data_IF_370282618327
#
_entry.id   IF_370282618327
#
_cell.length_a   1.000
_cell.length_b   1.000
_cell.length_c   1.000
_cell.angle_alpha   90.00
_cell.angle_beta   90.00
_cell.angle_gamma   90.00
#
_symmetry.space_group_name_H-M   'P 1'
#
loop_
_entity.id
_entity.type
_entity.pdbx_description
1 polymer ?
#
# COMPACT_ATOMS: atom_id res chain seq x y z
N UNK A 1 -39.37 38.63 -2.76
CA UNK A 1 -38.20 38.68 -1.78
C UNK A 1 -37.92 37.01 -2.03
N UNK A 2 -36.36 37.07 -2.17
CA UNK A 2 -35.50 36.31 -3.17
C UNK A 2 -35.41 35.66 -1.84
N UNK A 3 -35.82 34.03 -2.13
CA UNK A 3 -35.13 33.28 -1.20
C UNK A 3 -33.86 32.70 -2.14
N UNK A 4 -32.93 32.87 -1.05
CA UNK A 4 -31.32 32.50 -2.23
C UNK A 4 -31.23 30.99 -1.90
N UNK A 5 -30.80 30.73 -3.27
CA UNK A 5 -30.33 29.20 -3.84
C UNK A 5 -29.19 28.95 -2.95
N UNK A 6 -29.23 28.04 -1.99
CA UNK A 6 -28.56 28.17 -1.42
C UNK A 6 -27.62 25.98 -1.62
N UNK A 7 -26.98 26.39 -2.37
CA UNK A 7 -26.08 24.64 -2.96
C UNK A 7 -26.13 23.77 -1.93
N UNK A 8 -27.02 22.23 -2.11
CA UNK A 8 -26.81 21.19 -1.81
C UNK A 8 -25.35 21.16 -1.11
N UNK A 9 -24.58 21.51 -2.03
CA UNK A 9 -23.04 20.94 -1.39
C UNK A 9 -22.92 21.74 0.24
N UNK A 10 -23.37 22.62 0.34
CA UNK A 10 -23.29 24.05 1.44
C UNK A 10 -23.68 22.78 2.42
N UNK A 11 -24.86 22.33 2.36
CA UNK A 11 -25.96 21.54 3.66
C UNK A 11 -24.92 20.48 3.92
N UNK A 12 -24.61 19.46 3.04
CA UNK A 12 -24.01 18.49 3.39
C UNK A 12 -22.16 19.09 4.17
N UNK A 13 -21.59 19.88 3.81
CA UNK A 13 -20.57 21.06 4.26
C UNK A 13 -20.56 21.70 6.26
N UNK A 14 -22.27 22.12 5.98
CA UNK A 14 -22.82 22.18 7.48
C UNK A 14 -22.90 21.21 8.41
N UNK A 15 -22.84 20.06 8.27
CA UNK A 15 -22.31 19.00 8.90
C UNK A 15 -20.87 18.73 9.26
N UNK A 16 -20.32 19.74 9.07
CA UNK A 16 -18.25 19.73 9.32
C UNK A 16 -18.11 20.58 9.93
N UNK A 17 -19.18 21.40 10.63
CA UNK A 17 -18.29 22.27 12.16
C UNK A 17 -18.34 21.83 13.58
N UNK A 18 -17.33 21.87 14.26
CA UNK A 18 -17.68 21.82 15.33
C UNK A 18 -19.01 22.86 16.67
N UNK A 19 -18.87 24.03 15.89
CA UNK A 19 -20.18 24.89 16.67
C UNK A 19 -21.55 24.39 16.33
N UNK A 20 -22.47 24.11 17.07
CA UNK A 20 -23.75 23.60 16.98
C UNK A 20 -24.46 25.16 15.95
N UNK A 21 -24.63 24.81 14.89
CA UNK A 21 -25.83 24.93 13.99
C UNK A 21 -27.40 25.48 14.20
N UNK A 22 -27.96 26.58 14.82
CA UNK A 22 -29.60 26.41 15.09
C UNK A 22 -30.51 25.05 14.30
N UNK A 23 -30.55 24.31 15.05
CA UNK A 23 -31.21 22.72 14.51
C UNK A 23 -32.63 23.43 13.27
N UNK A 24 -32.35 23.02 12.30
CA UNK A 24 -33.21 23.10 11.50
C UNK A 24 -33.88 21.31 11.20
N UNK A 25 -34.35 20.40 11.79
CA UNK A 25 -34.66 19.39 11.91
C UNK A 25 -34.79 18.71 10.38
N UNK A 26 -34.17 18.21 9.70
CA UNK A 26 -35.23 17.73 8.61
C UNK A 26 -34.22 17.42 6.78
N UNK A 27 -33.28 17.91 7.24
CA UNK A 27 -32.40 17.62 5.41
C UNK A 27 -30.84 16.94 6.21
N UNK A 28 -30.32 15.98 6.42
CA UNK A 28 -29.31 15.87 6.86
C UNK A 28 -28.44 15.30 5.29
N UNK A 29 -29.29 14.57 4.18
CA UNK A 29 -28.83 14.61 3.12
C UNK A 29 -29.92 14.32 2.19
N UNK A 30 -29.81 15.31 1.26
CA UNK A 30 -30.71 15.89 0.43
C UNK A 30 -30.87 14.78 -0.85
N UNK A 31 -32.95 14.77 -0.70
CA UNK A 31 -32.94 13.32 -1.34
C UNK A 31 -33.08 11.99 -0.51
N UNK A 32 -32.35 12.20 0.56
CA UNK A 32 -32.85 10.38 1.12
C UNK A 32 -33.80 10.42 2.11
N UNK A 33 -34.59 9.32 2.01
CA UNK A 33 -35.64 9.18 3.05
C UNK A 33 -35.57 8.88 4.39
N UNK A 34 -34.77 8.26 4.76
CA UNK A 34 -33.84 8.25 6.12
C UNK A 34 -32.40 8.29 6.26
N UNK A 35 -32.27 9.32 6.48
CA UNK A 35 -30.09 9.20 6.43
C UNK A 35 -29.53 8.70 7.75
N UNK A 36 -30.69 8.88 8.90
CA UNK A 36 -29.95 7.66 10.28
C UNK A 36 -29.84 6.15 10.16
N UNK A 37 -30.65 5.81 9.48
CA UNK A 37 -30.42 4.41 8.65
C UNK A 37 -29.26 4.04 7.92
N UNK A 38 -29.49 5.03 7.12
CA UNK A 38 -28.36 4.74 5.67
C UNK A 38 -27.10 4.90 6.24
N UNK A 39 -26.88 5.85 7.96
CA UNK A 39 -25.39 6.40 7.78
C UNK A 39 -25.52 5.11 8.99
N UNK A 40 -26.02 4.07 9.53
CA UNK A 40 -26.09 2.93 10.43
C UNK A 40 -25.21 2.03 9.74
N UNK A 41 -26.10 1.92 8.14
CA UNK A 41 -25.58 0.39 7.37
C UNK A 41 -23.99 0.78 7.29
N UNK A 42 -23.78 1.93 6.82
CA UNK A 42 -22.36 2.33 6.56
C UNK A 42 -21.16 2.23 7.58
N UNK A 43 -21.72 2.83 9.00
CA UNK A 43 -20.85 2.17 9.64
C UNK A 43 -20.62 1.07 9.80
N UNK A 44 -21.49 0.28 10.10
CA UNK A 44 -21.58 -1.48 10.06
C UNK A 44 -21.13 -1.96 9.19
N UNK A 45 -21.17 -2.07 8.30
CA UNK A 45 -20.23 -2.11 6.81
C UNK A 45 -19.18 -1.77 7.30
N UNK A 46 -18.48 -0.17 7.78
CA UNK A 46 -17.12 -0.18 7.85
C UNK A 46 -16.44 -0.88 8.71
N UNK A 47 -17.04 -1.86 9.86
CA UNK A 47 -16.38 -2.13 11.25
C UNK A 47 -15.86 -3.32 10.50
N UNK A 48 -16.51 -4.19 9.61
CA UNK A 48 -16.19 -5.49 8.89
C UNK A 48 -14.74 -5.10 8.17
N UNK A 49 -13.78 -4.18 8.27
CA UNK A 49 -12.75 -4.16 7.63
C UNK A 49 -11.50 -3.35 8.47
N UNK A 50 -11.18 -4.28 9.64
CA UNK A 50 -10.28 -4.47 10.09
C UNK A 50 -9.03 -2.98 9.76
N UNK A 51 -8.52 -3.04 8.37
CA UNK A 51 -7.75 -2.94 8.08
C UNK A 51 -8.17 -1.14 7.69
N UNK A 52 -7.56 0.28 8.39
CA UNK A 52 -7.94 1.54 8.35
C UNK A 52 -7.77 1.95 6.73
N UNK A 53 -6.95 1.81 6.26
CA UNK A 53 -6.31 2.35 5.16
C UNK A 53 -7.48 1.80 3.71
N UNK A 54 -7.82 0.04 3.89
CA UNK A 54 -9.19 -0.08 3.25
C UNK A 54 -10.13 0.92 3.62
N UNK A 55 -10.53 1.12 4.82
CA UNK A 55 -11.82 2.02 5.05
C UNK A 55 -11.63 3.58 4.69
N UNK A 56 -10.05 3.79 4.61
CA UNK A 56 -10.42 5.46 3.84
C UNK A 56 -10.09 5.29 2.67
N UNK A 57 -9.90 3.97 1.98
CA UNK A 57 -10.27 4.30 0.64
C UNK A 57 -11.56 3.77 -0.09
N UNK A 58 -12.58 3.12 1.10
CA UNK A 58 -14.08 3.24 0.78
C UNK A 58 -14.40 4.45 1.00
N UNK A 59 -14.51 5.55 2.26
CA UNK A 59 -14.62 6.28 2.11
C UNK A 59 -14.48 7.92 1.16
N UNK A 60 -13.26 7.41 0.83
CA UNK A 60 -12.68 8.16 -0.20
C UNK A 60 -13.69 7.84 -1.80
N UNK A 61 -14.00 6.69 -1.64
CA UNK A 61 -14.91 6.47 -3.30
C UNK A 61 -16.36 6.58 -3.18
N UNK A 62 -16.14 6.36 -1.34
CA UNK A 62 -17.84 6.72 -1.67
C UNK A 62 -18.45 8.19 -1.29
N UNK A 63 -18.12 8.74 -0.74
CA UNK A 63 -17.55 10.35 -0.03
C UNK A 63 -17.90 10.59 1.14
N UNK A 64 -17.66 9.55 2.11
CA UNK A 64 -17.89 9.64 3.42
C UNK A 64 -16.81 10.62 4.07
N UNK A 65 -17.22 11.42 5.30
CA UNK A 65 -16.15 12.18 6.26
C UNK A 65 -15.34 11.19 6.85
N UNK A 66 -13.99 11.66 6.47
CA UNK A 66 -12.80 10.66 7.13
C UNK A 66 -13.42 10.69 8.65
N UNK A 67 -13.64 11.34 9.53
CA UNK A 67 -13.62 11.44 10.74
C UNK A 67 -14.90 9.55 11.27
N UNK A 68 -15.61 9.20 10.06
CA UNK A 68 -16.62 7.85 10.53
C UNK A 68 -15.69 7.21 10.38
N UNK A 69 -14.42 6.98 9.74
CA UNK A 69 -13.18 6.18 9.35
C UNK A 69 -12.52 5.95 10.94
N UNK A 70 -11.78 7.40 10.50
CA UNK A 70 -11.15 7.27 12.30
C UNK A 70 -11.22 8.29 12.92
N UNK A 71 -11.98 7.93 13.97
CA UNK A 71 -12.20 8.78 14.98
C UNK A 71 -11.36 9.89 15.52
N UNK A 72 -11.05 10.62 15.57
CA UNK A 72 -9.99 11.44 16.81
C UNK A 72 -9.93 10.98 17.57
N UNK A 73 -8.58 10.33 17.93
CA UNK A 73 -7.92 9.60 19.53
C UNK A 73 -8.39 11.34 20.68
N UNK A 74 -9.03 10.44 21.46
CA UNK A 74 -9.11 11.60 22.90
C UNK A 74 -7.62 12.20 22.72
N UNK A 75 -6.71 11.73 22.85
CA UNK A 75 -5.40 12.55 23.24
C UNK A 75 -4.49 12.80 22.02
N UNK A 76 -4.74 14.30 22.14
CA UNK A 76 -3.39 14.98 22.29
C UNK A 76 -3.60 17.11 21.86
N UNK A 77 -3.28 17.30 23.31
CA UNK A 77 -3.26 18.67 23.45
C UNK A 77 -2.40 18.88 22.37
N UNK A 78 -3.01 20.47 22.10
CA UNK A 78 -2.36 21.12 20.78
C UNK A 78 -1.10 20.36 19.77
N UNK A 79 -1.55 20.43 18.17
CA UNK A 79 -1.31 20.76 17.24
C UNK A 79 -2.65 21.49 16.20
N UNK A 80 -2.65 22.62 15.72
CA UNK A 80 -2.93 22.99 14.73
C UNK A 80 -3.19 22.09 13.44
N UNK A 81 -4.36 21.68 12.80
CA UNK A 81 -4.82 21.13 12.23
C UNK A 81 -4.29 22.03 11.11
N UNK A 82 -3.03 20.83 9.76
CA UNK A 82 -2.92 21.84 8.81
C UNK A 82 -3.86 22.26 7.73
N UNK A 83 -4.05 23.08 7.07
CA UNK A 83 -5.12 23.37 6.37
C UNK A 83 -5.26 22.68 5.49
N UNK A 84 -6.83 22.64 5.57
CA UNK A 84 -7.18 21.52 4.20
C UNK A 84 -6.78 21.55 2.78
N UNK A 85 -6.00 20.23 2.52
CA UNK A 85 -5.73 20.41 0.70
C UNK A 85 -6.98 21.10 0.18
N UNK A 86 -6.60 20.95 -1.22
CA UNK A 86 -7.43 21.26 -2.37
C UNK A 86 -8.29 19.74 -2.27
N UNK A 87 -9.65 20.20 -2.91
CA UNK A 87 -10.06 19.23 -3.12
C UNK A 87 -10.04 18.46 -4.79
N UNK A 88 -9.69 17.42 -4.73
CA UNK A 88 -9.67 16.64 -5.67
C UNK A 88 -10.72 16.70 -6.81
N UNK A 89 -10.39 16.33 -8.16
CA UNK A 89 -11.38 16.55 -9.48
C UNK A 89 -12.30 15.86 -9.27
N UNK A 90 -12.35 14.75 -8.78
CA UNK A 90 -13.15 13.72 -8.42
C UNK A 90 -14.11 13.67 -6.92
N UNK A 91 -13.96 14.64 -6.17
CA UNK A 91 -14.24 14.86 -4.95
C UNK A 91 -15.73 15.28 -5.28
N UNK A 92 -16.38 15.89 -6.12
CA UNK A 92 -17.99 15.79 -6.06
C UNK A 92 -18.35 14.55 -6.80
N UNK A 93 -17.99 13.95 -7.81
CA UNK A 93 -17.98 12.36 -8.02
C UNK A 93 -18.31 11.07 -7.30
N UNK A 94 -17.82 11.84 -5.95
CA UNK A 94 -17.87 10.62 -5.24
C UNK A 94 -19.13 9.99 -5.33
N UNK A 95 -19.54 8.61 -4.79
CA UNK A 95 -21.11 7.94 -4.69
C UNK A 95 -22.22 8.79 -4.22
N UNK A 96 -22.11 8.71 -3.17
CA UNK A 96 -22.94 9.71 -2.20
C UNK A 96 -23.42 11.65 -2.68
N UNK A 97 -22.37 11.37 -2.73
CA UNK A 97 -22.18 13.26 -3.49
C UNK A 97 -22.98 13.59 -4.61
N UNK A 98 -22.58 12.42 -5.40
CA UNK A 98 -23.54 11.97 -7.08
C UNK A 98 -24.81 12.22 -6.55
N UNK A 99 -24.94 11.09 -5.53
CA UNK A 99 -26.72 11.08 -5.16
C UNK A 99 -27.31 12.32 -4.83
N UNK A 100 -26.58 12.89 -3.65
CA UNK A 100 -26.82 14.20 -3.21
C UNK A 100 -27.35 15.41 -4.11
N UNK A 101 -26.45 15.04 -5.05
CA UNK A 101 -26.34 16.36 -6.55
C UNK A 101 -27.58 15.92 -7.68
N UNK A 102 -28.31 15.08 -6.91
CA UNK A 102 -29.42 14.61 -7.82
C UNK A 102 -30.76 14.51 -7.14
N UNK A 103 -30.37 14.19 -5.76
CA UNK A 103 -31.51 14.59 -4.78
C UNK A 103 -32.26 12.94 -4.74
N UNK A 104 -31.60 11.94 -4.97
CA UNK A 104 -31.79 10.33 -5.02
C UNK A 104 -31.09 9.53 -4.06
N UNK A 105 -32.01 9.25 -3.11
CA UNK A 105 -31.76 8.06 -2.19
C UNK A 105 -30.67 7.14 -2.69
N UNK A 106 -29.52 6.60 -2.34
CA UNK A 106 -28.72 5.65 -2.67
C UNK A 106 -29.61 4.05 -2.48
N UNK A 107 -30.45 4.05 -1.67
CA UNK A 107 -31.39 2.98 -1.62
C UNK A 107 -31.87 2.36 -2.51
N UNK A 108 -32.59 3.44 -3.63
CA UNK A 108 -33.49 3.15 -4.28
C UNK A 108 -32.55 3.81 -5.75
N UNK A 109 -31.22 3.63 -5.69
CA UNK A 109 -30.63 3.36 -7.15
C UNK A 109 -30.43 2.32 -7.72
N UNK A 110 -30.80 2.03 -9.25
CA UNK A 110 -30.11 1.36 -10.32
C UNK A 110 -29.42 1.43 -10.75
N UNK A 111 -29.38 0.08 -11.49
CA UNK A 111 -27.92 -0.33 -12.13
C UNK A 111 -27.62 0.96 -13.43
N UNK A 112 -29.07 1.88 -13.79
CA UNK A 112 -29.14 3.03 -14.71
C UNK A 112 -28.43 3.85 -14.22
N UNK A 113 -28.77 4.34 -12.62
CA UNK A 113 -27.73 5.91 -12.07
C UNK A 113 -26.30 5.02 -11.65
N UNK A 114 -26.06 4.01 -11.45
CA UNK A 114 -24.58 3.48 -11.26
C UNK A 114 -23.79 3.61 -13.00
N UNK A 115 -24.84 3.63 -13.86
CA UNK A 115 -23.67 3.28 -15.55
C UNK A 115 -24.24 5.25 -15.52
N UNK A 116 -24.93 6.35 -15.22
CA UNK A 116 -24.45 7.77 -15.27
C UNK A 116 -23.72 8.65 -14.47
N UNK A 117 -23.43 7.81 -13.09
CA UNK A 117 -22.22 7.69 -12.33
C UNK A 117 -21.17 7.87 -12.84
N UNK A 118 -21.08 6.09 -13.60
CA UNK A 118 -19.68 5.85 -14.25
C UNK A 118 -19.32 6.78 -15.43
N UNK A 119 -20.48 7.32 -16.28
CA UNK A 119 -20.15 8.12 -17.38
C UNK A 119 -19.37 9.47 -16.58
N UNK A 120 -20.25 9.87 -15.50
CA UNK A 120 -19.74 11.20 -14.90
C UNK A 120 -18.30 11.17 -14.42
N UNK A 121 -17.88 10.28 -14.44
CA UNK A 121 -16.09 9.93 -13.99
C UNK A 121 -15.49 10.01 -14.98
N UNK A 122 -16.17 9.31 -15.91
CA UNK A 122 -15.50 9.26 -17.41
C UNK A 122 -15.22 10.68 -17.54
N UNK A 123 -16.71 11.81 -18.04
CA UNK A 123 -16.36 12.88 -18.74
C UNK A 123 -15.61 13.93 -17.54
N UNK A 124 -15.42 13.53 -16.51
CA UNK A 124 -14.40 14.20 -15.59
C UNK A 124 -12.68 13.76 -15.26
N UNK A 125 -12.61 12.62 -16.44
CA UNK A 125 -11.24 11.89 -17.16
C UNK A 125 -10.79 11.15 -15.84
N UNK A 126 -11.48 10.53 -14.99
CA UNK A 126 -11.17 9.20 -13.98
C UNK A 126 -10.29 8.15 -15.15
N UNK A 127 -9.65 7.61 -14.60
CA UNK A 127 -8.70 6.71 -15.92
C UNK A 127 -10.03 5.52 -15.08
N UNK A 128 -9.61 4.41 -15.84
CA UNK A 128 -10.13 3.19 -16.05
C UNK A 128 -10.33 2.44 -14.95
N UNK A 129 -8.56 2.59 -14.41
CA UNK A 129 -8.43 2.02 -12.69
C UNK A 129 -9.68 2.58 -12.04
N UNK A 130 -9.58 3.44 -11.77
CA UNK A 130 -10.18 4.53 -11.16
C UNK A 130 -11.21 4.59 -10.92
N UNK A 131 -12.15 3.84 -12.01
CA UNK A 131 -13.60 3.70 -11.90
C UNK A 131 -13.88 2.56 -11.64
N UNK A 132 -13.11 1.01 -12.20
CA UNK A 132 -13.56 0.08 -11.99
C UNK A 132 -13.15 -0.30 -10.22
N UNK A 133 -12.45 0.86 -9.88
CA UNK A 133 -12.02 0.12 -8.47
C UNK A 133 -13.10 0.95 -7.33
N UNK A 134 -13.44 2.34 -8.14
CA UNK A 134 -14.55 2.90 -7.18
C UNK A 134 -15.98 2.53 -7.67
N UNK A 135 -16.51 1.54 -8.55
CA UNK A 135 -17.35 0.45 -9.03
C UNK A 135 -17.33 -0.77 -8.05
N UNK A 136 -15.84 -0.98 -7.92
CA UNK A 136 -15.73 -2.08 -6.86
C UNK A 136 -15.97 -1.78 -5.53
N UNK A 137 -15.43 -0.98 -4.75
CA UNK A 137 -16.00 -0.27 -3.52
C UNK A 137 -17.82 -0.45 -3.81
N UNK A 138 -18.33 0.01 -4.20
CA UNK A 138 -19.79 0.57 -4.24
C UNK A 138 -20.49 -0.76 -4.78
N UNK A 139 -20.20 -1.81 -5.25
CA UNK A 139 -20.43 -3.26 -5.22
C UNK A 139 -20.37 -3.68 -4.08
N UNK A 140 -19.24 -3.51 -3.42
CA UNK A 140 -19.36 -4.34 -1.67
C UNK A 140 -20.32 -3.83 -0.85
N UNK A 141 -20.55 -2.51 -1.08
CA UNK A 141 -21.48 -1.40 -0.27
C UNK A 141 -22.65 -2.00 -0.42
N UNK A 142 -23.29 -2.02 -1.80
CA UNK A 142 -24.38 -2.17 -1.77
C UNK A 142 -24.77 -3.90 -1.98
N UNK A 143 -23.62 -5.08 -1.50
CA UNK A 143 -23.15 -6.45 -1.58
C UNK A 143 -23.93 -6.83 0.22
N UNK A 144 -23.37 -5.64 0.81
CA UNK A 144 -23.66 -5.51 2.46
C UNK A 144 -25.42 -4.86 2.55
N UNK A 145 -25.74 -4.33 2.22
CA UNK A 145 -26.65 -3.86 1.76
C UNK A 145 -27.83 -4.87 1.34
N UNK A 146 -27.74 -5.27 0.55
CA UNK A 146 -28.44 -6.89 -0.28
C UNK A 146 -28.33 -8.00 1.32
N UNK A 147 -27.28 -8.21 1.50
CA UNK A 147 -27.07 -9.38 2.59
C UNK A 147 -27.86 -8.47 3.92
N UNK A 148 -28.18 -7.54 4.51
CA UNK A 148 -28.65 -6.83 5.48
C UNK A 148 -30.72 -6.27 4.72
N UNK A 149 -30.99 -7.22 4.02
CA UNK A 149 -32.20 -6.70 3.69
C UNK A 149 -33.01 -5.27 3.45
N UNK A 150 -31.72 -4.53 3.48
CA UNK A 150 -31.75 -2.80 2.84
C UNK A 150 -32.43 -2.60 1.17
N UNK A 151 -31.78 -3.50 0.51
CA UNK A 151 -32.20 -3.37 -1.05
C UNK A 151 -32.33 -4.42 -1.60
N UNK A 152 -33.12 -4.63 -2.48
CA UNK A 152 -33.71 -6.31 -2.32
C UNK A 152 -32.60 -6.58 -3.82
N UNK A 153 -31.46 -6.03 -3.94
CA UNK A 153 -30.87 -5.97 -5.09
C UNK A 153 -29.68 -5.10 -5.16
N UNK A 154 -28.08 -5.75 -5.85
CA UNK A 154 -27.13 -4.57 -5.37
C UNK A 154 -26.75 -4.00 -7.35
N UNK A 155 -27.21 -2.71 -7.31
CA UNK A 155 -27.51 -2.11 -8.61
C UNK A 155 -25.69 -2.22 -9.01
N UNK A 156 -24.73 -2.34 -8.37
CA UNK A 156 -23.85 -2.01 -8.87
C UNK A 156 -22.97 -3.39 -9.32
N UNK A 157 -23.59 -4.25 -9.23
CA UNK A 157 -23.42 -5.50 -9.60
C UNK A 157 -23.59 -5.69 -11.37
N UNK A 158 -23.06 -4.94 -12.04
CA UNK A 158 -22.87 -4.03 -13.08
C UNK A 158 -21.88 -5.36 -14.18
N UNK A 159 -22.10 -6.05 -15.55
CA UNK A 159 -21.12 -6.77 -16.53
C UNK A 159 -20.12 -5.62 -16.54
N UNK A 160 -19.09 -5.99 -16.15
CA UNK A 160 -17.91 -5.04 -15.95
C UNK A 160 -17.38 -4.97 -17.80
N UNK A 161 -17.67 -6.68 -18.67
CA UNK A 161 -16.67 -6.04 -19.89
C UNK A 161 -17.77 -5.22 -20.61
N UNK A 162 -19.14 -5.62 -20.75
CA UNK A 162 -19.73 -4.52 -21.25
C UNK A 162 -19.64 -3.14 -21.02
N UNK A 163 -19.41 -2.39 -19.87
CA UNK A 163 -18.84 -1.27 -19.58
C UNK A 163 -17.40 -0.69 -20.02
N UNK A 164 -16.92 -1.80 -20.81
CA UNK A 164 -15.48 -1.47 -21.33
C UNK A 164 -14.25 -1.26 -20.05
N UNK A 165 -14.78 -1.74 -18.68
CA UNK A 165 -14.17 -1.75 -17.52
C UNK A 165 -14.01 -2.73 -17.24
N UNK A 166 -13.51 -3.86 -18.02
CA UNK A 166 -12.98 -5.38 -18.18
C UNK A 166 -11.50 -5.03 -18.02
N UNK A 167 -10.40 -5.69 -16.64
CA UNK A 167 -8.92 -5.91 -17.57
C UNK A 167 -8.90 -6.32 -18.49
N UNK A 168 -8.57 -6.33 -19.51
CA UNK A 168 -7.82 -6.91 -20.44
C UNK A 168 -6.85 -8.02 -19.32
N UNK A 169 -6.59 -9.41 -20.17
CA UNK A 169 -5.10 -10.28 -19.89
C UNK A 169 -4.18 -9.52 -20.37
N UNK A 170 -4.29 -8.11 -21.20
CA UNK A 170 -3.57 -7.79 -21.70
C UNK A 170 -2.83 -6.48 -22.08
N UNK A 171 -3.61 -5.78 -20.25
CA UNK A 171 -2.94 -4.85 -19.83
C UNK A 171 -2.52 -5.56 -18.67
N UNK A 172 -1.26 -6.06 -18.56
CA UNK A 172 -0.51 -6.33 -17.43
C UNK A 172 -0.08 -5.17 -16.91
N UNK A 173 -0.03 -5.08 -15.63
CA UNK A 173 0.36 -3.86 -14.69
C UNK A 173 2.10 -2.94 -15.52
N UNK A 174 1.45 -1.80 -15.53
CA UNK A 174 2.96 -1.12 -16.51
C UNK A 174 4.34 -0.67 -15.56
N UNK A 175 4.17 -1.91 -14.93
CA UNK A 175 5.37 -2.35 -13.57
C UNK A 175 6.48 -2.75 -14.45
N UNK A 176 7.54 -1.95 -15.06
CA UNK A 176 8.39 -2.20 -15.77
C UNK A 176 9.09 -3.35 -14.81
N UNK A 177 9.41 -4.30 -15.54
CA UNK A 177 10.50 -5.23 -15.83
C UNK A 177 12.24 -5.19 -15.96
N UNK A 178 12.34 -5.37 -14.17
CA UNK A 178 14.10 -4.71 -14.39
C UNK A 178 15.01 -6.13 -14.62
N UNK A 179 16.10 -5.82 -15.12
CA UNK A 179 17.00 -7.15 -15.63
C UNK A 179 18.16 -7.31 -14.29
N UNK A 180 18.89 -8.54 -14.24
CA UNK A 180 19.79 -9.32 -13.50
C UNK A 180 20.44 -8.20 -13.93
N UNK A 181 21.29 -7.33 -15.01
CA UNK A 181 22.14 -6.48 -14.72
C UNK A 181 21.63 -4.95 -14.00
N UNK A 182 20.51 -4.82 -14.60
CA UNK A 182 19.56 -3.33 -13.95
C UNK A 182 19.29 -3.29 -11.92
N UNK A 183 19.34 -4.48 -11.77
CA UNK A 183 19.57 -5.06 -10.43
C UNK A 183 21.06 -4.81 -10.13
N UNK A 184 21.83 -5.23 -10.40
CA UNK A 184 23.07 -4.91 -10.14
C UNK A 184 23.63 -4.00 -9.87
N UNK A 185 23.49 -3.40 -11.39
CA UNK A 185 23.65 -1.60 -11.73
C UNK A 185 23.00 -0.89 -10.12
N UNK A 186 21.93 -1.12 -9.79
CA UNK A 186 20.89 -0.61 -8.52
C UNK A 186 21.97 -0.88 -7.28
N UNK A 187 22.43 -2.07 -7.47
CA UNK A 187 23.17 -2.50 -5.64
C UNK A 187 24.70 -1.50 -5.74
N UNK A 188 25.53 -1.29 -6.88
CA UNK A 188 26.35 -0.46 -7.14
C UNK A 188 26.02 0.92 -7.02
N UNK A 189 25.42 1.12 -7.87
CA UNK A 189 24.95 3.16 -7.22
C UNK A 189 24.22 3.35 -5.65
N UNK A 190 24.12 2.31 -4.86
CA UNK A 190 23.30 2.66 -3.81
C UNK A 190 24.62 2.45 -2.94
N UNK A 191 26.00 1.93 -3.12
CA UNK A 191 27.18 2.28 -2.18
C UNK A 191 27.83 3.50 -2.78
N UNK A 192 27.54 3.88 -3.92
CA UNK A 192 27.88 4.66 -4.20
C UNK A 192 27.11 6.07 -4.18
N UNK A 193 26.20 6.15 -3.71
CA UNK A 193 25.03 7.33 -3.58
C UNK A 193 26.04 8.51 -3.00
N UNK A 194 26.22 9.70 -3.44
CA UNK A 194 26.54 11.25 -3.48
C UNK A 194 26.33 11.19 -1.75
N UNK A 195 27.23 11.59 -0.99
CA UNK A 195 26.82 11.95 0.10
C UNK A 195 28.08 12.75 0.99
N UNK A 196 27.71 13.93 1.85
CA UNK A 196 28.65 14.85 2.36
C UNK A 196 28.72 14.98 3.35
N UNK A 197 28.02 14.37 4.22
CA UNK A 197 27.84 14.15 5.43
C UNK A 197 28.84 13.16 6.20
N UNK A 198 28.94 13.50 7.65
CA UNK A 198 29.84 12.81 8.46
C UNK A 198 29.23 11.19 8.68
N UNK A 199 27.75 11.32 7.94
CA UNK A 199 26.83 9.69 8.02
C UNK A 199 27.43 8.93 6.74
N UNK A 200 27.91 9.29 5.86
CA UNK A 200 27.83 8.85 4.52
C UNK A 200 28.07 7.54 4.19
N UNK A 201 28.81 6.81 5.02
CA UNK A 201 28.67 5.20 5.05
C UNK A 201 27.47 4.78 5.62
N UNK A 202 27.00 5.53 6.75
CA UNK A 202 25.72 4.69 6.77
C UNK A 202 24.36 4.90 5.80
N UNK A 203 24.32 5.60 5.75
CA UNK A 203 23.52 5.90 3.77
C UNK A 203 23.76 5.32 3.18
N UNK A 204 24.92 4.87 2.24
CA UNK A 204 25.35 3.99 1.24
C UNK A 204 25.00 2.40 1.84
N UNK A 205 25.74 2.21 3.19
CA UNK A 205 24.95 1.15 3.82
C UNK A 205 23.84 0.35 3.83
N UNK A 206 22.79 1.88 3.92
CA UNK A 206 21.52 1.51 4.43
C UNK A 206 20.99 1.28 3.18
N UNK A 207 21.75 2.48 1.86
CA UNK A 207 20.82 2.17 0.43
C UNK A 207 21.37 0.60 0.17
N UNK A 208 22.03 0.23 -0.02
CA UNK A 208 22.62 -1.40 -0.35
C UNK A 208 21.48 -2.47 0.55
N UNK A 209 21.39 -2.58 1.73
CA UNK A 209 20.56 -3.36 2.38
C UNK A 209 19.17 -2.79 2.20
N UNK A 210 18.35 -2.12 1.82
CA UNK A 210 17.26 -1.64 1.47
C UNK A 210 17.06 -2.00 -0.08
N UNK A 211 18.02 -2.31 -1.04
CA UNK A 211 17.72 -2.87 -2.57
C UNK A 211 18.09 -4.42 -2.49
N UNK A 212 19.30 -4.58 -1.66
CA UNK A 212 19.78 -6.10 -1.54
C UNK A 212 17.74 -6.55 -0.60
N UNK A 213 17.46 -6.68 -0.12
CA UNK A 213 16.38 -6.92 0.76
C UNK A 213 15.07 -6.64 -0.19
N UNK A 214 14.74 -6.07 -0.80
CA UNK A 214 14.02 -6.29 -1.75
C UNK A 214 13.99 -6.70 -3.14
N UNK A 215 15.05 -7.63 -3.09
CA UNK A 215 15.52 -8.95 -4.26
C UNK A 215 14.79 -9.86 -3.52
N UNK A 216 14.56 -10.02 -2.11
CA UNK A 216 14.14 -11.31 -1.55
C UNK A 216 12.56 -11.57 -2.04
N UNK A 217 12.12 -10.66 -2.88
CA UNK A 217 10.40 -10.55 -3.10
C UNK A 217 9.57 -10.12 -1.70
N UNK A 218 10.19 -9.63 -1.26
CA UNK A 218 9.44 -8.36 0.22
C UNK A 218 8.92 -7.30 -0.63
N UNK A 219 7.27 -7.30 -0.08
CA UNK A 219 6.69 -6.11 -0.39
C UNK A 219 7.24 -4.75 0.50
N UNK A 220 6.84 -3.98 -0.16
CA UNK A 220 7.54 -2.32 0.68
C UNK A 220 6.62 -2.65 1.82
N UNK A 221 5.75 -2.83 2.04
CA UNK A 221 5.09 -2.63 3.73
C UNK A 221 5.87 -3.76 4.61
N UNK A 222 5.96 -4.88 3.90
CA UNK A 222 6.43 -5.30 4.69
C UNK A 222 8.07 -5.18 5.14
N UNK A 223 8.93 -4.84 4.42
CA UNK A 223 10.31 -4.60 4.65
C UNK A 223 10.69 -3.26 5.75
N UNK A 224 9.32 -2.07 5.51
CA UNK A 224 9.45 -1.06 6.62
C UNK A 224 8.59 -1.60 7.48
N UNK A 225 8.24 -2.51 7.77
CA UNK A 225 7.25 -3.37 9.28
C UNK A 225 8.29 -4.13 9.96
N UNK A 226 9.20 -4.36 9.58
CA UNK A 226 10.50 -5.28 10.09
C UNK A 226 11.29 -4.69 11.40
N UNK A 227 11.48 -5.10 12.39
CA UNK A 227 12.11 -4.68 13.52
C UNK A 227 13.44 -5.56 13.64
N UNK A 228 14.18 -5.28 14.08
CA UNK A 228 16.53 -6.18 14.39
C UNK A 228 15.64 -7.36 15.10
N UNK A 229 14.58 -7.87 15.94
CA UNK A 229 14.02 -8.85 16.75
C UNK A 229 13.16 -9.51 15.53
N UNK A 230 13.03 -9.28 14.12
CA UNK A 230 12.74 -10.24 12.95
C UNK A 230 13.57 -10.40 12.52
N UNK A 231 15.28 -10.33 12.51
CA UNK A 231 15.84 -10.74 11.89
C UNK A 231 16.49 -12.21 13.20
N UNK A 232 15.92 -13.07 12.36
CA UNK A 232 16.81 -14.55 13.15
C UNK A 232 17.58 -15.29 12.92
N UNK A 233 18.24 -16.58 13.35
CA UNK A 233 18.59 -17.26 12.66
C UNK A 233 17.97 -18.59 13.02
N UNK A 234 17.77 -19.28 12.31
CA UNK A 234 17.01 -20.89 12.25
C UNK A 234 17.65 -21.94 11.61
N UNK A 235 18.25 -23.18 12.22
CA UNK A 235 19.25 -24.34 11.89
C UNK A 235 19.86 -23.54 10.91
N UNK A 236 21.04 -22.40 11.48
CA UNK A 236 22.26 -22.28 11.04
C UNK A 236 22.09 -20.86 10.44
N UNK A 237 20.69 -20.45 9.67
CA UNK A 237 20.61 -19.75 8.51
C UNK A 237 19.92 -18.48 8.88
N UNK A 238 20.15 -16.97 8.13
CA UNK A 238 20.07 -15.93 8.65
C UNK A 238 18.50 -15.72 7.94
N UNK A 239 17.45 -15.30 8.44
CA UNK A 239 16.04 -15.25 8.26
C UNK A 239 15.60 -14.43 9.04
N UNK A 240 14.20 -13.86 8.10
CA UNK A 240 13.38 -12.09 8.66
C UNK A 240 11.83 -13.24 8.45
N UNK A 241 11.66 -12.78 9.87
CA UNK A 241 9.64 -13.15 10.22
C UNK A 241 8.94 -12.21 10.00
N UNK A 242 8.84 -12.03 8.68
CA UNK A 242 7.85 -11.32 7.67
C UNK A 242 6.36 -11.40 8.27
N UNK A 243 5.56 -10.62 8.31
CA UNK A 243 4.20 -10.57 9.10
C UNK A 243 3.25 -10.19 7.44
N UNK A 244 2.86 -11.18 7.30
CA UNK A 244 1.83 -11.25 5.59
C UNK A 244 -0.01 -10.30 6.08
N UNK A 245 -0.14 -10.99 5.13
CA UNK A 245 -1.60 -10.83 5.01
C UNK A 245 -2.18 -11.77 6.12
N UNK A 246 -2.91 -10.60 7.09
CA UNK A 246 -4.03 -11.59 7.31
C UNK A 246 -3.49 -12.05 9.29
N UNK A 247 -2.18 -11.34 9.38
CA UNK A 247 -1.68 -11.79 10.85
C UNK A 247 -0.64 -12.71 11.21
N UNK A 248 -0.38 -13.29 9.72
CA UNK A 248 0.36 -14.91 10.01
C UNK A 248 1.58 -14.12 9.01
N UNK A 249 2.68 -15.12 10.06
CA UNK A 249 4.18 -14.72 9.97
C UNK A 249 4.16 -15.62 8.89
N UNK A 250 5.35 -15.18 7.77
CA UNK A 250 6.35 -16.06 7.10
C UNK A 250 7.88 -15.97 6.95
N UNK A 251 8.61 -16.77 7.15
CA UNK A 251 10.03 -16.20 7.04
C UNK A 251 10.39 -16.22 5.51
N UNK A 252 11.67 -15.01 5.54
CA UNK A 252 12.20 -15.23 4.27
C UNK A 252 13.67 -15.34 4.39
N UNK A 253 14.56 -16.02 3.80
CA UNK A 253 15.84 -16.55 3.84
C UNK A 253 16.64 -15.38 3.78
N UNK A 254 17.70 -15.21 4.16
CA UNK A 254 18.49 -13.91 3.12
C UNK A 254 19.69 -14.37 2.74
N UNK A 255 19.60 -14.42 1.75
CA UNK A 255 20.89 -14.43 0.79
C UNK A 255 22.22 -14.16 0.95
N UNK A 256 23.56 -14.52 0.84
CA UNK A 256 24.64 -14.04 1.26
C UNK A 256 24.62 -12.55 1.02
N UNK A 257 23.90 -12.17 -0.29
CA UNK A 257 23.86 -10.41 -0.74
C UNK A 257 23.66 -9.70 0.81
N UNK A 258 22.12 -10.20 0.48
CA UNK A 258 21.38 -9.24 1.74
C UNK A 258 21.51 -9.57 3.24
N UNK A 259 22.36 -10.78 3.34
CA UNK A 259 22.62 -10.84 4.97
C UNK A 259 24.14 -10.17 5.02
N UNK A 260 25.29 -9.93 4.22
CA UNK A 260 25.80 -9.38 4.27
C UNK A 260 25.76 -7.53 4.42
N UNK A 261 24.55 -6.75 3.22
CA UNK A 261 24.16 -5.76 3.23
C UNK A 261 23.56 -5.29 5.01
N UNK A 262 23.07 -6.23 4.99
CA UNK A 262 22.15 -5.90 6.67
C UNK A 262 23.12 -5.71 7.31
N UNK A 263 24.25 -6.99 7.43
CA UNK A 263 25.21 -6.84 8.90
C UNK A 263 26.13 -5.67 8.84
N UNK A 264 26.65 -4.89 7.30
CA UNK A 264 27.34 -3.75 7.19
C UNK A 264 26.52 -2.60 7.66
N UNK A 265 25.27 -2.81 6.97
CA UNK A 265 24.24 -1.09 7.54
C UNK A 265 24.22 -1.27 9.18
N UNK A 266 24.12 -2.50 9.75
CA UNK A 266 23.33 -2.89 11.22
C UNK A 266 24.67 -2.28 11.88
N UNK A 267 26.10 -2.59 11.57
CA UNK A 267 27.45 -2.46 12.30
C UNK A 267 27.63 -0.88 11.69
N UNK A 268 27.32 0.13 11.01
CA UNK A 268 27.58 1.62 10.88
C UNK A 268 26.95 1.91 11.84
N UNK A 269 25.00 1.48 11.42
CA UNK A 269 24.36 2.06 12.43
C UNK A 269 24.50 2.29 14.08
N UNK A 270 25.16 0.67 14.41
CA UNK A 270 25.76 0.88 16.03
C UNK A 270 26.68 1.65 16.66
N UNK A 271 27.75 1.58 14.96
CA UNK A 271 28.74 2.65 15.47
C UNK A 271 28.52 4.21 15.94
N UNK A 272 27.26 4.70 14.88
CA UNK A 272 26.92 6.01 14.96
C UNK A 272 25.83 6.25 16.48
N UNK A 273 24.89 4.94 16.52
CA UNK A 273 23.89 5.21 17.67
C UNK A 273 24.54 4.56 19.09
N UNK A 274 25.82 4.04 19.22
CA UNK A 274 26.34 3.32 20.56
C UNK A 274 25.30 2.73 21.04
N UNK A 275 25.86 1.14 20.66
CA UNK A 275 24.98 0.22 21.40
C UNK A 275 24.97 0.38 22.91
N UNK A 276 23.52 0.97 23.40
CA UNK A 276 22.88 0.42 24.93
C UNK A 276 22.10 1.68 25.21
N UNK A 277 20.85 1.78 24.81
CA UNK A 277 19.92 2.06 25.93
C UNK A 277 20.27 0.92 26.94
N UNK A 278 20.64 1.30 28.37
CA UNK A 278 21.00 0.25 29.61
C UNK A 278 19.15 0.25 29.65
N UNK A 279 18.98 -1.77 29.99
CA UNK A 279 17.91 -1.96 30.69
C UNK A 279 17.50 -1.14 32.05
N UNK A 280 16.94 0.01 32.05
CA UNK A 280 16.72 0.46 33.13
C UNK A 280 15.49 -0.48 34.41
N UNK A 281 15.98 -1.40 35.28
CA UNK A 281 15.77 -2.04 36.04
C UNK A 281 14.19 -1.69 36.19
N UNK A 282 13.16 -2.01 35.97
CA UNK A 282 11.90 -1.70 35.84
C UNK A 282 11.05 -0.65 35.02
N UNK A 283 11.47 -0.68 33.73
CA UNK A 283 11.18 0.17 32.88
C UNK A 283 11.50 -1.09 31.26
N UNK A 284 10.86 -1.93 31.52
CA UNK A 284 10.95 -2.85 30.12
C UNK A 284 9.86 -2.48 29.48
N UNK A 285 9.71 -1.78 28.61
CA UNK A 285 9.09 -1.79 27.50
C UNK A 285 10.22 -1.48 26.26
N UNK A 286 10.04 -3.04 26.00
CA UNK A 286 10.84 -3.59 24.61
C UNK A 286 10.55 -2.62 23.71
N UNK A 287 11.92 -1.64 23.24
CA UNK A 287 11.67 -0.68 22.26
C UNK A 287 11.56 -1.19 20.84
N UNK A 288 10.71 -1.96 20.92
CA UNK A 288 10.97 -2.38 19.33
C UNK A 288 11.73 -1.50 18.39
N UNK A 289 13.24 -1.59 17.76
CA UNK A 289 13.74 -1.00 17.02
C UNK A 289 13.84 -1.28 15.35
N UNK A 290 13.39 -0.34 14.79
CA UNK A 290 13.40 -0.95 13.16
C UNK A 290 14.41 -1.38 12.59
N UNK A 291 14.55 -2.25 11.70
CA UNK A 291 15.62 -3.10 11.10
C UNK A 291 16.08 -2.26 10.44
N UNK A 292 15.31 -1.24 9.36
CA UNK A 292 15.79 -0.25 8.64
C UNK A 292 15.16 0.84 9.08
N UNK A 293 16.09 2.01 9.54
CA UNK A 293 15.64 3.29 9.95
C UNK A 293 15.74 4.63 9.34
N UNK A 294 15.08 5.92 9.39
CA UNK A 294 15.81 6.85 9.30
C UNK A 294 16.61 7.31 9.58
N UNK A 295 17.60 9.07 9.49
CA UNK A 295 18.51 9.04 10.23
C UNK A 295 18.35 9.43 11.62
N UNK A 296 17.08 9.88 11.70
CA UNK A 296 16.79 10.06 13.12
C UNK A 296 16.26 9.29 14.21
N UNK A 297 16.64 7.53 13.37
CA UNK A 297 16.23 6.46 14.12
C UNK A 297 14.57 5.94 13.84
N UNK A 298 13.79 6.98 13.58
CA UNK A 298 12.78 6.28 13.41
C UNK A 298 12.20 5.13 12.06
N UNK A 299 11.56 4.62 12.39
CA UNK A 299 10.52 3.91 10.91
C UNK A 299 10.49 4.42 10.01
N UNK A 300 11.16 3.84 8.76
CA UNK A 300 10.79 4.36 7.44
C UNK A 300 9.63 4.49 6.86
N UNK A 301 9.14 5.31 6.32
CA UNK A 301 7.87 4.94 5.11
C UNK A 301 7.98 4.60 4.14
N UNK A 302 6.71 4.09 2.87
CA UNK A 302 6.94 3.55 2.43
C UNK A 302 7.33 4.39 1.01
N UNK A 303 7.48 6.16 1.79
CA UNK A 303 7.52 7.25 0.40
C UNK A 303 9.41 6.95 0.72
N UNK A 304 9.78 6.95 1.91
CA UNK A 304 10.89 7.27 2.19
C UNK A 304 11.67 6.10 1.48
N UNK A 305 11.02 4.90 1.11
CA UNK A 305 11.92 4.20 0.16
C UNK A 305 11.95 4.22 -1.32
N UNK A 306 10.61 4.70 -1.63
CA UNK A 306 10.38 4.97 -2.70
C UNK A 306 11.23 6.21 -3.55
N UNK A 307 11.72 7.06 -2.67
CA UNK A 307 12.68 8.39 -2.46
C UNK A 307 13.56 7.59 -2.92
N UNK A 308 14.30 6.93 -1.75
CA UNK A 308 15.80 6.30 -2.11
C UNK A 308 15.82 5.95 -3.10
N UNK A 309 14.70 4.40 -3.55
CA UNK A 309 15.07 3.97 -5.08
C UNK A 309 15.45 5.03 -6.07
N UNK A 310 14.25 5.56 -5.91
CA UNK A 310 14.51 6.84 -7.42
C UNK A 310 15.29 7.20 -7.76
N UNK A 311 16.41 8.20 -6.15
CA UNK A 311 17.87 8.72 -6.41
C UNK A 311 18.53 7.94 -6.61
N UNK A 312 18.97 6.49 -6.20
CA UNK A 312 20.02 5.49 -6.29
C UNK A 312 19.53 4.74 -7.85
N UNK A 313 18.43 5.02 -8.73
CA UNK A 313 18.01 4.62 -10.04
C UNK A 313 18.64 5.78 -11.28
N UNK A 314 18.65 7.16 -10.72
CA UNK A 314 18.83 8.45 -11.53
C UNK A 314 20.88 7.80 -11.25
N UNK A 315 20.99 7.90 -10.20
CA UNK A 315 22.50 7.76 -9.59
C UNK A 315 23.24 6.76 -10.82
N UNK A 316 22.62 5.42 -10.95
CA UNK A 316 23.11 4.30 -11.39
C UNK A 316 22.87 4.94 -13.57
N UNK A 317 22.98 6.04 -13.67
CA UNK A 317 22.56 6.64 -14.66
C UNK A 317 22.59 5.48 -15.91
N UNK A 318 23.63 5.84 -17.38
CA UNK A 318 23.03 4.85 -18.46
C UNK A 318 22.22 3.50 -18.18
N UNK A 319 22.62 2.68 -17.33
CA UNK A 319 22.42 1.35 -16.88
C UNK A 319 21.02 1.29 -16.71
N UNK A 320 20.13 2.54 -16.17
CA UNK A 320 18.87 2.77 -15.76
C UNK A 320 18.49 3.88 -16.50
N UNK A 321 18.42 4.60 -17.15
CA UNK A 321 18.62 5.82 -18.08
C UNK A 321 17.33 5.91 -18.11
N UNK A 322 16.41 4.91 -18.93
CA UNK A 322 15.20 4.52 -20.03
C UNK A 322 14.04 4.28 -18.72
N UNK A 323 14.65 3.90 -17.22
CA UNK A 323 13.49 3.02 -16.53
C UNK A 323 13.80 3.79 -15.41
N UNK A 324 14.68 4.48 -15.06
CA UNK A 324 14.55 5.26 -13.48
C UNK A 324 13.52 5.77 -12.85
N UNK A 325 12.41 6.67 -13.91
CA UNK A 325 11.12 7.12 -13.51
C UNK A 325 10.37 5.75 -12.70
N UNK A 326 10.24 4.72 -13.43
CA UNK A 326 9.87 3.68 -13.34
C UNK A 326 10.77 2.64 -11.91
N UNK A 327 11.69 2.96 -11.31
CA UNK A 327 12.39 2.15 -10.58
C UNK A 327 11.34 2.66 -9.15
N UNK A 328 10.97 1.43 -8.67
CA UNK A 328 10.12 1.42 -7.15
C UNK A 328 10.07 -0.09 -6.65
N UNK A 329 9.68 0.12 -5.48
CA UNK A 329 9.30 -1.08 -4.99
C UNK A 329 8.88 -2.51 -5.33
N UNK A 330 8.02 -2.02 -6.46
CA UNK A 330 6.98 -3.40 -6.28
C UNK A 330 7.58 -3.85 -8.05
N UNK A 331 8.31 -2.93 -8.75
CA UNK A 331 8.96 -3.12 -9.78
C UNK A 331 10.15 -4.25 -9.67
N UNK A 332 10.90 -3.97 -8.10
CA UNK A 332 12.48 -4.68 -7.97
C UNK A 332 11.34 -6.52 -7.54
N UNK A 333 10.37 -5.83 -6.71
CA UNK A 333 9.74 -7.55 -6.32
C UNK A 333 9.25 -8.35 -7.99
N UNK A 334 8.56 -7.46 -8.87
CA UNK A 334 8.27 -8.15 -10.18
C UNK A 334 9.78 -8.91 -10.46
N UNK A 335 10.56 -7.99 -10.49
CA UNK A 335 11.90 -8.25 -10.86
C UNK A 335 12.22 -10.10 -10.66
N UNK A 336 12.28 -9.75 -8.93
CA UNK A 336 12.83 -11.33 -8.42
C UNK A 336 11.46 -12.18 -9.32
N UNK A 337 10.39 -12.45 -8.94
CA UNK A 337 9.22 -13.04 -10.01
C UNK A 337 9.94 -13.45 -11.45
N UNK A 338 9.73 -13.06 -12.18
CA UNK A 338 10.59 -12.79 -12.83
C UNK A 338 11.87 -13.24 -13.25
N UNK A 339 12.66 -12.86 -12.65
CA UNK A 339 14.17 -13.48 -12.89
C UNK A 339 14.10 -15.44 -12.02
N UNK A 340 13.64 -14.94 -10.99
CA UNK A 340 13.31 -16.46 -10.39
C UNK A 340 13.14 -17.40 -11.26
N UNK A 341 11.75 -17.67 -12.03
CA UNK A 341 11.39 -18.26 -13.32
C UNK A 341 11.93 -18.16 -14.00
N UNK A 342 12.65 -17.39 -14.68
CA UNK A 342 13.77 -17.51 -16.01
C UNK A 342 14.89 -18.06 -15.36
N UNK A 343 15.69 -18.43 -13.95
CA UNK A 343 16.34 -19.20 -13.55
C UNK A 343 15.64 -20.85 -13.31
N UNK A 344 14.82 -20.84 -13.74
CA UNK A 344 13.85 -22.23 -13.29
C UNK A 344 13.50 -22.55 -11.79
N UNK A 345 13.24 -21.28 -11.26
CA UNK A 345 12.77 -21.44 -10.13
C UNK A 345 11.18 -22.59 -10.25
N UNK A 346 10.93 -23.49 -9.11
CA UNK A 346 9.77 -24.14 -9.07
C UNK A 346 8.88 -22.68 -8.74
N UNK A 347 7.50 -22.83 -9.39
CA UNK A 347 6.49 -21.54 -9.24
C UNK A 347 6.11 -21.74 -7.72
N UNK A 348 5.55 -22.86 -7.21
CA UNK A 348 5.18 -22.77 -5.82
C UNK A 348 6.37 -22.29 -4.92
N UNK A 349 7.95 -22.13 -4.82
CA UNK A 349 8.64 -21.38 -4.18
C UNK A 349 8.34 -20.33 -4.27
N UNK A 350 8.65 -19.72 -5.71
CA UNK A 350 8.57 -18.29 -5.74
C UNK A 350 7.37 -17.49 -5.24
N UNK A 351 6.05 -18.60 -5.25
CA UNK A 351 4.30 -17.90 -4.98
C UNK A 351 5.25 -17.94 -3.13
N UNK A 352 5.35 -18.94 -2.75
CA UNK A 352 5.94 -18.83 -1.06
C UNK A 352 6.87 -17.44 -0.40
N UNK A 353 7.54 -17.53 -1.59
CA UNK A 353 8.52 -16.53 -1.03
C UNK A 353 8.07 -14.93 -1.58
N UNK A 354 7.08 -14.70 -2.08
CA UNK A 354 6.41 -13.60 -1.81
C UNK A 354 5.20 -13.30 -1.20
N UNK A 355 4.51 -14.89 -1.13
CA UNK A 355 3.34 -14.78 0.12
C UNK A 355 1.44 -13.83 -0.62
N UNK A 356 1.65 -15.02 -1.86
CA UNK A 356 0.40 -14.44 -2.58
C UNK A 356 -0.78 -15.37 -1.58
N UNK A 357 -1.94 -14.97 -1.06
CA UNK A 357 -2.99 -15.34 -0.24
C UNK A 357 -4.34 -16.29 -1.45
N UNK A 358 -3.91 -15.68 -2.07
CA UNK A 358 -4.86 -16.12 -3.95
C UNK A 358 -4.82 -16.95 -4.11
N UNK A 359 -5.65 -18.76 -3.62
CA UNK A 359 -5.39 -19.73 -4.22
C UNK A 359 -5.75 -20.18 -5.15
N UNK A 360 -6.15 -20.35 -6.11
CA UNK A 360 -7.14 -21.34 -7.11
C UNK A 360 -6.46 -22.73 -7.23
N UNK A 361 -5.50 -23.01 -6.36
CA UNK A 361 -4.97 -24.44 -6.61
C UNK A 361 -3.54 -24.45 -5.46
N UNK A 362 -4.00 -24.80 -4.48
CA UNK A 362 -3.80 -25.15 -3.18
C UNK A 362 -4.19 -26.86 -3.27
N UNK A 363 -3.21 -27.28 -4.13
CA UNK A 363 -3.59 -28.63 -3.96
C UNK A 363 -2.00 -29.40 -4.03
N UNK A 364 -2.10 -30.00 -2.78
CA UNK A 364 -0.35 -29.81 -2.63
C UNK A 364 0.98 -29.02 -2.73
N UNK A 365 0.89 -28.03 -0.80
CA UNK A 365 2.37 -27.93 -0.75
C UNK A 365 2.08 -28.71 0.92
N UNK A 366 3.07 -29.27 1.52
CA UNK A 366 2.94 -29.53 3.12
C UNK A 366 3.65 -28.28 3.61
N UNK A 367 3.07 -28.03 4.38
CA UNK A 367 3.09 -27.01 5.51
C UNK A 367 4.81 -27.27 6.22
N UNK A 368 5.23 -28.74 5.33
CA UNK A 368 6.62 -29.01 6.23
C UNK A 368 8.28 -27.63 5.87
N UNK A 369 8.36 -27.59 7.20
CA UNK A 369 9.69 -26.69 7.65
C UNK A 369 9.93 -26.25 6.42
N UNK A 370 10.31 -24.83 5.99
CA UNK A 370 10.56 -24.01 4.68
C UNK A 370 12.23 -23.98 5.20
N UNK A 371 12.93 -24.43 4.50
CA UNK A 371 14.74 -24.21 4.28
C UNK A 371 14.89 -23.59 3.02
N UNK A 372 16.32 -23.51 3.36
CA UNK A 372 16.99 -21.97 2.34
C UNK A 372 17.10 -22.87 0.88
N UNK A 373 17.26 -23.66 0.74
CA UNK A 373 17.01 -24.91 -0.30
C UNK A 373 15.49 -24.86 -1.25
N UNK A 374 14.91 -24.52 -0.89
CA UNK A 374 13.25 -24.48 -0.82
C UNK A 374 13.03 -22.54 -1.10
N UNK A 375 13.67 -21.91 -0.92
CA UNK A 375 13.65 -20.41 -1.45
C UNK A 375 14.40 -20.37 -3.08
N UNK A 376 13.45 -19.52 -3.73
CA UNK A 376 14.43 -18.67 -5.29
C UNK A 376 15.17 -17.95 -5.02
N UNK A 377 15.16 -17.10 -3.59
CA UNK A 377 16.35 -15.82 -3.89
C UNK A 377 17.48 -16.04 -4.19
N UNK A 378 18.21 -17.30 -4.20
CA UNK A 378 19.89 -17.61 -4.26
C UNK A 378 19.89 -18.00 -5.49
N UNK A 379 18.69 -17.96 -6.33
CA UNK A 379 18.91 -18.03 -7.88
C UNK A 379 18.99 -16.63 -8.45
N UNK A 380 18.04 -15.99 -7.74
CA UNK A 380 17.96 -14.42 -8.05
C UNK A 380 18.96 -13.42 -7.65
N UNK A 381 19.58 -13.78 -6.47
CA UNK A 381 21.23 -13.58 -6.11
C UNK A 381 22.30 -13.74 -7.33
N UNK A 382 22.18 -15.21 -7.40
CA UNK A 382 22.97 -15.81 -8.34
C UNK A 382 22.54 -14.83 -9.92
N UNK A 383 21.76 -14.66 -10.54
CA UNK A 383 22.28 -13.90 -11.80
C UNK A 383 22.14 -12.56 -12.20
N UNK A 384 21.91 -12.11 -10.75
CA UNK A 384 22.41 -10.41 -10.31
C UNK A 384 23.78 -10.62 -10.50
N UNK A 385 24.54 -11.62 -9.74
CA UNK A 385 25.86 -11.28 -9.59
C UNK A 385 26.52 -12.01 -11.02
N UNK A 386 26.28 -13.00 -11.42
CA UNK A 386 26.55 -13.43 -12.90
C UNK A 386 26.84 -11.86 -13.96
N UNK A 387 25.18 -11.22 -13.95
CA UNK A 387 25.50 -10.14 -14.78
C UNK A 387 26.19 -9.14 -14.56
N UNK A 388 26.96 -8.99 -13.53
CA UNK A 388 27.78 -7.77 -12.62
C UNK A 388 28.97 -8.50 -13.51
N UNK A 389 29.29 -9.61 -14.04
CA UNK A 389 30.73 -10.26 -14.08
C UNK A 389 30.66 -10.06 -15.45
N UNK A 390 29.82 -10.24 -16.15
CA UNK A 390 29.74 -9.89 -17.57
C UNK A 390 29.76 -8.52 -18.23
N UNK A 391 30.03 -7.38 -17.33
CA UNK A 391 29.91 -6.18 -17.68
C UNK A 391 31.32 -5.52 -17.44
N UNK A 392 31.84 -6.55 -16.92
CA UNK A 392 33.18 -5.91 -16.74
C UNK A 392 34.70 -6.05 -17.66
N UNK A 393 34.27 -7.46 -18.40
CA UNK A 393 34.40 -7.82 -19.83
C UNK A 393 34.46 -7.44 -20.96
#
# INVERSE_FOLDING_TARGET
MQVSDVSPLVLLEALRSPEPPARRSGEDWPGVDDPDGLKEQIADWLTQYANAGTRRTYAYALGLPIEWVDPPSEDTGRTSKPPRGREGPLHNLAWFRWCASRQLDPRHATGREVKAWLHSLDAAGAEKRTRQRMLSTLSAFYGHLTETGVVPANPAALNRARLGLNRSSRDASPTIRLTPAQLHALLAAAGELPNRTKLKDLYSARAVAVVALLTLGLRVTELVSLDRDDLIVSGGEPMLRVLGKGGVHREVYLTDLAATAVRNYLAERDRIHGDTTPAVRGRTKATTSPLIATRDGKRCSRFDVNALLRRIAVQAGPALQEVADRVHPHALRHAYVTIALEQDARIQHVQADVGHASISTTQYYDRGRRTRDTTAADLVAAAIRAAGASAVD
#
